data_IF_996912392488
#
_entry.id   IF_996912392488
#
_cell.length_a   1.000
_cell.length_b   1.000
_cell.length_c   1.000
_cell.angle_alpha   90.00
_cell.angle_beta   90.00
_cell.angle_gamma   90.00
#
_symmetry.space_group_name_H-M   'P 1'
#
loop_
_entity.id
_entity.type
_entity.pdbx_description
1 polymer ?
#
# COMPACT_ATOMS: atom_id res chain seq x y z
N UNK A 1 -1.15 1.28 18.75
CA UNK A 1 -0.23 -0.11 18.54
C UNK A 1 -0.21 -1.20 19.89
N UNK A 2 -0.92 -0.36 21.17
CA UNK A 2 -0.78 -1.80 22.33
C UNK A 2 -0.99 -3.19 22.23
N UNK A 3 -2.43 -3.02 21.20
CA UNK A 3 -3.00 -3.81 20.85
C UNK A 3 -2.77 -5.22 20.11
N UNK A 4 -1.83 -4.71 19.24
CA UNK A 4 -1.12 -5.20 17.82
C UNK A 4 0.26 -5.98 18.53
N UNK A 5 0.65 -4.98 19.87
CA UNK A 5 2.23 -5.32 20.51
C UNK A 5 3.13 -4.47 19.87
N UNK A 6 3.20 -3.45 19.16
CA UNK A 6 4.25 -2.56 18.49
C UNK A 6 4.05 -2.74 17.07
N UNK A 7 5.12 -2.04 16.23
CA UNK A 7 4.93 -2.22 14.90
C UNK A 7 5.53 -3.21 14.21
N UNK A 8 6.84 -4.01 14.63
CA UNK A 8 6.83 -5.33 14.48
C UNK A 8 6.01 -6.43 14.21
N UNK A 9 5.71 -6.30 15.16
CA UNK A 9 4.07 -7.51 15.86
C UNK A 9 3.22 -7.50 14.59
N UNK A 10 2.88 -5.80 14.16
CA UNK A 10 1.98 -5.53 13.46
C UNK A 10 2.26 -5.87 12.00
N UNK A 11 3.24 -6.15 11.52
CA UNK A 11 4.60 -6.35 10.25
C UNK A 11 3.71 -7.89 10.19
N UNK A 12 4.71 -8.40 11.20
CA UNK A 12 3.96 -10.02 11.44
C UNK A 12 2.76 -10.34 11.08
N UNK A 13 1.50 -10.25 12.17
CA UNK A 13 0.04 -10.28 12.10
C UNK A 13 -0.07 -9.96 10.84
N UNK A 14 -0.13 -9.08 10.57
CA UNK A 14 -0.76 -8.44 8.95
C UNK A 14 -0.30 -9.43 7.90
N UNK A 15 0.62 -9.94 7.97
CA UNK A 15 1.20 -10.90 6.52
C UNK A 15 0.23 -12.41 6.55
N UNK A 16 -0.50 -12.26 8.05
CA UNK A 16 -0.43 -14.05 8.31
C UNK A 16 -2.74 -13.33 8.67
N UNK A 17 -3.43 -11.91 8.60
CA UNK A 17 -3.99 -11.38 8.55
C UNK A 17 -4.56 -11.68 7.31
N UNK A 18 -5.67 -13.34 7.33
CA UNK A 18 -6.47 -14.08 6.33
C UNK A 18 -7.90 -13.66 7.03
N UNK A 19 -9.18 -13.46 6.56
CA UNK A 19 -10.58 -13.39 7.08
C UNK A 19 -11.35 -14.98 6.89
N UNK A 20 -11.86 -14.60 8.03
CA UNK A 20 -12.65 -16.48 7.89
C UNK A 20 -13.67 -16.61 6.93
N UNK A 21 -14.03 -15.41 6.24
CA UNK A 21 -15.21 -15.40 5.63
C UNK A 21 -14.76 -15.18 4.01
N UNK A 22 -14.07 -16.56 3.27
CA UNK A 22 -13.97 -16.86 2.39
C UNK A 22 -14.44 -17.26 1.31
N UNK A 23 -14.35 -16.44 -0.06
CA UNK A 23 -15.42 -17.15 -1.17
C UNK A 23 -16.65 -16.61 -1.20
N UNK A 24 -16.83 -15.12 -0.77
CA UNK A 24 -17.92 -14.51 -1.45
C UNK A 24 -18.01 -13.52 -2.84
N UNK A 25 -17.99 -14.14 -3.78
CA UNK A 25 -17.32 -13.64 -5.45
C UNK A 25 -16.23 -12.54 -5.60
N UNK A 26 -15.12 -12.76 -4.24
CA UNK A 26 -14.20 -12.02 -4.70
C UNK A 26 -12.84 -12.62 -5.07
N UNK A 27 -11.97 -11.99 -5.28
CA UNK A 27 -11.01 -12.19 -6.01
C UNK A 27 -9.56 -12.27 -4.58
N UNK A 28 -8.66 -13.70 -5.10
CA UNK A 28 -8.07 -14.10 -3.56
C UNK A 28 -6.65 -12.82 -3.39
N UNK A 29 -7.10 -12.28 -4.08
CA UNK A 29 -5.50 -11.02 -4.23
C UNK A 29 -6.04 -9.38 -3.55
N UNK A 30 -7.62 -9.75 -3.48
CA UNK A 30 -7.86 -8.50 -2.84
C UNK A 30 -7.82 -8.97 -1.20
N UNK A 31 -8.21 -10.05 -1.10
CA UNK A 31 -8.27 -10.20 0.67
C UNK A 31 -6.48 -11.20 1.46
N UNK A 32 -6.03 -11.12 0.52
CA UNK A 32 -4.09 -11.55 0.74
C UNK A 32 -3.75 -10.58 0.94
N UNK A 33 -2.51 -10.84 1.99
CA UNK A 33 -1.72 -10.05 2.34
C UNK A 33 -0.92 -9.61 1.43
N UNK A 34 -0.28 -8.90 0.50
CA UNK A 34 0.69 -8.65 0.03
C UNK A 34 1.96 -8.09 0.12
N UNK A 35 3.48 -9.44 -0.36
CA UNK A 35 4.59 -9.46 -0.05
C UNK A 35 5.03 -7.55 -0.08
N UNK A 36 4.70 -6.63 -0.95
CA UNK A 36 4.86 -5.42 -0.66
C UNK A 36 4.33 -4.40 0.03
N UNK A 37 2.95 -4.82 0.70
CA UNK A 37 2.52 -3.97 1.59
C UNK A 37 2.77 -3.30 2.44
N UNK A 38 4.28 -3.42 2.65
CA UNK A 38 4.58 -2.03 3.55
C UNK A 38 5.79 -1.44 3.07
N UNK A 39 6.01 -1.91 1.73
CA UNK A 39 7.15 -0.48 0.49
C UNK A 39 6.09 0.34 0.03
N UNK A 40 6.62 1.73 0.33
CA UNK A 40 5.51 2.72 -0.18
C UNK A 40 5.84 2.68 -1.48
N UNK A 41 7.12 2.53 -2.02
CA UNK A 41 7.57 2.43 -3.48
C UNK A 41 7.33 1.14 -3.82
N UNK A 42 6.40 0.59 -4.72
CA UNK A 42 6.39 -0.83 -5.63
C UNK A 42 6.81 -0.94 -6.66
N UNK A 43 7.53 -1.78 -7.02
CA UNK A 43 8.22 -2.63 -8.06
C UNK A 43 7.39 -1.41 -9.69
N UNK A 44 9.10 -0.88 -10.32
CA UNK A 44 8.97 0.24 -11.44
C UNK A 44 8.11 -0.68 -13.02
N UNK A 45 7.99 -1.82 -12.71
CA UNK A 45 7.09 -2.13 -14.10
C UNK A 45 6.01 -3.02 -13.79
N UNK A 46 5.97 -3.71 -13.20
CA UNK A 46 4.63 -4.81 -12.54
C UNK A 46 4.11 -4.95 -11.82
N UNK A 47 4.64 -3.65 -10.51
CA UNK A 47 3.42 -2.93 -9.56
C UNK A 47 2.49 -2.30 -9.85
N UNK A 48 1.17 -1.92 -9.51
CA UNK A 48 -0.39 -1.70 -9.69
C UNK A 48 -0.11 -0.07 -10.09
N UNK A 49 0.94 0.30 -9.16
CA UNK A 49 1.61 1.62 -8.81
C UNK A 49 3.29 2.07 -8.90
N UNK A 50 3.60 1.65 -10.49
CA UNK A 50 5.00 2.15 -10.15
C UNK A 50 5.63 3.50 -9.97
N UNK A 51 6.54 3.24 -8.84
CA UNK A 51 7.37 4.39 -8.33
C UNK A 51 7.61 5.53 -9.26
N UNK A 52 8.17 4.91 -10.49
CA UNK A 52 8.68 6.11 -11.28
C UNK A 52 6.92 6.99 -11.80
N UNK A 53 6.34 6.72 -12.12
CA UNK A 53 4.83 7.53 -12.16
C UNK A 53 4.01 7.90 -11.03
N UNK A 54 4.38 7.26 -9.94
CA UNK A 54 3.60 7.85 -8.35
C UNK A 54 4.91 9.56 -8.08
N UNK A 55 6.15 9.22 -8.23
CA UNK A 55 7.18 10.50 -7.99
C UNK A 55 6.82 11.73 -8.82
N UNK A 56 7.04 11.49 -9.95
CA UNK A 56 6.56 12.26 -11.83
C UNK A 56 5.48 12.80 -11.52
N UNK A 57 4.22 11.90 -11.03
CA UNK A 57 2.82 12.38 -11.41
C UNK A 57 2.77 13.38 -9.88
N UNK A 58 2.89 13.00 -9.15
CA UNK A 58 2.63 13.57 -7.43
C UNK A 58 3.56 14.98 -7.54
N UNK A 59 4.43 14.86 -7.85
CA UNK A 59 5.15 16.15 -7.74
C UNK A 59 4.95 17.41 -8.28
N UNK A 60 4.71 17.04 -10.05
CA UNK A 60 3.75 18.04 -10.14
C UNK A 60 2.69 18.42 -10.00
N UNK A 61 1.56 17.58 -9.16
CA UNK A 61 0.25 18.24 -8.77
C UNK A 61 0.74 19.12 -8.02
N UNK A 62 1.86 18.66 -6.76
CA UNK A 62 2.43 19.68 -5.58
C UNK A 62 2.64 20.88 -5.66
N UNK A 63 3.50 20.76 -6.68
CA UNK A 63 4.14 22.47 -7.45
C UNK A 63 2.89 23.03 -8.16
N UNK A 64 2.35 22.16 -8.44
CA UNK A 64 0.53 23.17 -8.89
C UNK A 64 0.17 23.98 -7.78
N UNK A 65 -0.04 23.30 -7.06
CA UNK A 65 -0.91 23.59 -5.66
C UNK A 65 -0.06 24.24 -4.91
N UNK A 66 1.33 24.09 -4.97
CA UNK A 66 2.19 25.33 -4.37
C UNK A 66 2.22 26.76 -4.57
N UNK A 67 1.83 26.56 -6.55
CA UNK A 67 2.26 27.89 -6.90
C UNK A 67 1.00 28.58 -7.06
N UNK A 68 0.18 27.88 -6.74
CA UNK A 68 -1.86 28.73 -6.38
C UNK A 68 -1.23 28.96 -5.04
N UNK A 69 -1.13 28.19 -4.44
CA UNK A 69 -1.24 28.67 -2.43
C UNK A 69 -0.17 30.25 -2.08
N UNK A 70 0.45 30.87 -3.54
CA UNK A 70 1.39 31.88 -2.89
C UNK A 70 0.39 33.23 -3.20
#
# INVERSE_FOLDING_TARGET
>A
FNEVGGYEKLQDRYMTAIPSMVGVNISEECYTPRSDAFHLFRDPITGDLPWPGMIFGLTIQAIWYWCADQ
#
